data_IF_643199366362
#
_entry.id   IF_643199366362
#
_cell.length_a   1.000
_cell.length_b   1.000
_cell.length_c   1.000
_cell.angle_alpha   90.00
_cell.angle_beta   90.00
_cell.angle_gamma   90.00
#
_symmetry.space_group_name_H-M   'P 1'
#
loop_
_entity.id
_entity.type
_entity.pdbx_description
1 polymer ?
#
# COMPACT_ATOMS: atom_id res chain seq x y z
N UNK A 1 62.29 30.58 -22.25
CA UNK A 1 62.24 29.11 -23.77
C UNK A 1 61.74 28.14 -22.62
N UNK A 2 60.39 28.21 -23.19
CA UNK A 2 59.42 27.09 -23.34
C UNK A 2 59.55 25.77 -22.35
N UNK A 3 58.69 25.47 -22.25
CA UNK A 3 57.13 25.17 -22.43
C UNK A 3 56.24 24.07 -21.53
N UNK A 4 54.83 25.12 -21.19
CA UNK A 4 54.26 24.39 -20.31
C UNK A 4 53.45 23.22 -20.95
N UNK A 5 53.49 22.01 -20.82
CA UNK A 5 52.46 21.04 -21.40
C UNK A 5 50.94 21.04 -21.11
N UNK A 6 50.28 21.87 -21.82
CA UNK A 6 48.85 21.25 -21.55
C UNK A 6 48.32 19.89 -21.31
N UNK A 7 47.60 19.64 -20.17
CA UNK A 7 47.10 18.36 -20.12
C UNK A 7 46.04 18.31 -21.00
N UNK A 8 45.42 17.58 -21.91
CA UNK A 8 44.74 17.15 -23.42
C UNK A 8 43.34 16.34 -22.21
N UNK A 9 42.35 17.41 -22.22
CA UNK A 9 41.65 16.44 -21.91
C UNK A 9 40.40 15.86 -23.15
N UNK A 10 40.49 14.72 -22.92
CA UNK A 10 39.69 13.46 -24.06
C UNK A 10 38.43 13.73 -23.92
N UNK A 11 37.70 14.28 -24.51
CA UNK A 11 36.16 14.34 -25.12
C UNK A 11 35.48 13.16 -24.70
N UNK A 12 34.25 13.32 -23.95
CA UNK A 12 33.92 12.00 -23.29
C UNK A 12 33.39 10.49 -24.69
N UNK A 13 33.70 9.74 -24.97
CA UNK A 13 33.35 8.98 -26.03
C UNK A 13 31.07 8.95 -26.17
N UNK A 14 30.83 8.31 -27.31
CA UNK A 14 29.69 8.11 -27.39
C UNK A 14 29.27 7.00 -26.13
N UNK A 15 29.67 6.06 -26.10
CA UNK A 15 29.14 5.18 -24.83
C UNK A 15 29.34 6.11 -23.27
N UNK A 16 30.34 7.13 -22.88
CA UNK A 16 29.85 7.74 -21.71
C UNK A 16 28.96 8.77 -22.25
N UNK A 17 28.49 9.46 -23.11
CA UNK A 17 27.43 9.95 -23.34
C UNK A 17 25.91 9.03 -23.01
N UNK A 18 26.09 7.99 -23.64
CA UNK A 18 24.96 7.04 -23.80
C UNK A 18 24.86 6.70 -21.57
N UNK A 19 25.78 6.30 -21.57
CA UNK A 19 25.85 5.78 -19.79
C UNK A 19 25.46 7.11 -18.71
N UNK A 20 25.96 8.21 -19.16
CA UNK A 20 25.73 9.98 -18.21
C UNK A 20 24.17 9.68 -19.12
N UNK A 21 23.55 9.85 -20.22
CA UNK A 21 22.33 9.77 -20.62
C UNK A 21 21.24 8.89 -19.70
N UNK A 22 21.62 7.94 -19.63
CA UNK A 22 20.57 6.81 -18.88
C UNK A 22 20.68 6.84 -17.75
N UNK A 23 21.59 7.22 -16.75
CA UNK A 23 21.94 7.71 -15.40
C UNK A 23 20.69 9.22 -15.31
N UNK A 24 20.92 9.97 -16.03
CA UNK A 24 20.24 11.29 -15.87
C UNK A 24 18.26 10.42 -15.97
N UNK A 25 18.15 10.04 -16.86
CA UNK A 25 16.78 9.48 -17.20
C UNK A 25 16.28 8.07 -16.15
N UNK A 26 17.38 7.43 -15.68
CA UNK A 26 16.75 6.88 -14.26
C UNK A 26 16.93 8.05 -13.32
N UNK A 27 17.28 8.69 -13.43
CA UNK A 27 16.74 10.22 -12.06
C UNK A 27 15.69 11.02 -12.07
N UNK A 28 15.51 11.19 -13.88
CA UNK A 28 13.97 12.07 -13.92
C UNK A 28 12.37 11.74 -14.11
N UNK A 29 12.60 10.43 -13.42
CA UNK A 29 11.00 10.02 -13.15
C UNK A 29 10.35 9.43 -11.93
N UNK A 30 10.61 10.97 -11.44
CA UNK A 30 10.00 11.09 -9.49
C UNK A 30 8.50 10.16 -10.18
N UNK A 31 7.84 9.77 -9.51
CA UNK A 31 6.13 9.58 -9.49
C UNK A 31 5.53 10.73 -8.68
N UNK A 32 4.49 11.32 -9.91
CA UNK A 32 3.72 12.15 -9.40
C UNK A 32 3.71 12.19 -7.43
N UNK A 33 3.10 12.82 -6.70
CA UNK A 33 2.52 12.78 -5.52
C UNK A 33 1.24 12.12 -5.36
N UNK A 34 0.81 11.79 -4.18
CA UNK A 34 -0.06 11.06 -3.98
C UNK A 34 -0.60 11.58 -2.67
N UNK A 35 -1.02 12.55 -2.75
CA UNK A 35 -2.25 13.36 -1.38
C UNK A 35 -2.95 12.21 -0.92
N UNK A 36 -3.80 12.49 0.26
CA UNK A 36 -2.90 13.51 1.11
C UNK A 36 -1.70 12.70 1.58
N UNK A 37 -0.68 14.07 1.46
CA UNK A 37 0.64 13.68 1.67
C UNK A 37 0.79 14.28 3.38
N UNK A 38 2.02 13.57 4.13
CA UNK A 38 2.53 13.67 5.23
C UNK A 38 3.42 15.09 5.70
N UNK A 39 2.99 16.05 7.10
CA UNK A 39 2.28 15.34 7.90
C UNK A 39 0.93 15.81 8.17
N UNK A 40 0.57 14.69 8.53
CA UNK A 40 -1.54 14.56 8.46
C UNK A 40 -1.90 15.09 9.86
N UNK A 41 -3.03 15.51 9.65
CA UNK A 41 -4.34 15.89 10.58
C UNK A 41 -5.11 14.88 10.62
N UNK A 42 -5.88 15.12 11.51
CA UNK A 42 -6.93 14.02 11.55
C UNK A 42 -8.20 13.82 10.33
N UNK A 43 -8.14 14.49 9.59
CA UNK A 43 -8.56 15.06 8.55
C UNK A 43 -7.98 14.35 7.23
N UNK A 44 -7.25 14.65 7.23
CA UNK A 44 -6.40 14.23 5.95
C UNK A 44 -5.85 12.80 6.42
N UNK A 45 -5.77 11.98 7.99
CA UNK A 45 -5.37 11.19 7.82
C UNK A 45 -6.74 10.18 7.78
N UNK A 46 -7.86 10.41 7.71
CA UNK A 46 -8.89 10.06 7.92
C UNK A 46 -9.21 9.87 6.28
N UNK A 47 -8.89 10.62 5.39
CA UNK A 47 -9.10 10.31 3.90
C UNK A 47 -8.41 9.55 3.47
N UNK A 48 -6.44 9.41 3.54
CA UNK A 48 -5.73 8.51 3.55
C UNK A 48 -6.10 6.96 4.10
N UNK A 49 -6.79 6.69 5.27
CA UNK A 49 -7.65 5.80 5.16
C UNK A 49 -8.97 4.92 4.53
N UNK A 50 -9.78 6.17 4.23
CA UNK A 50 -10.58 5.66 3.29
C UNK A 50 -10.14 5.38 1.99
N UNK A 51 -8.90 6.04 1.29
CA UNK A 51 -8.75 5.79 -0.27
C UNK A 51 -7.61 4.34 -0.01
N UNK A 52 -7.14 3.92 1.59
CA UNK A 52 -6.36 2.49 1.26
C UNK A 52 -7.37 1.72 1.00
N UNK A 53 -8.77 1.51 2.29
CA UNK A 53 -9.95 0.85 1.98
C UNK A 53 -10.20 0.48 0.67
N UNK A 54 -10.35 1.97 -0.32
CA UNK A 54 -11.20 1.77 -1.27
C UNK A 54 -10.22 0.85 -2.29
N UNK A 55 -9.02 1.27 -2.31
CA UNK A 55 -7.89 0.78 -3.20
C UNK A 55 -8.00 -0.86 -2.71
N UNK A 56 -8.12 -1.82 -1.29
CA UNK A 56 -8.17 -2.97 -1.28
C UNK A 56 -9.26 -3.50 -1.63
N UNK A 57 -10.67 -3.23 -1.58
CA UNK A 57 -11.71 -3.51 -2.15
C UNK A 57 -11.93 -3.69 -3.31
N UNK A 58 -11.16 -3.10 -4.21
CA UNK A 58 -10.84 -3.56 -5.74
C UNK A 58 -10.43 -4.57 -5.97
N UNK A 59 -9.88 -4.94 -4.92
CA UNK A 59 -9.17 -6.33 -5.32
C UNK A 59 -8.04 -6.50 -6.34
N UNK A 60 -7.38 -5.62 -7.01
CA UNK A 60 -6.58 -5.14 -7.89
C UNK A 60 -5.02 -5.10 -6.94
N UNK A 61 -4.33 -6.83 -7.44
CA UNK A 61 -3.23 -6.37 -6.78
C UNK A 61 -2.34 -5.05 -7.32
N UNK A 62 -2.18 -4.63 -8.84
CA UNK A 62 -1.32 -3.60 -9.35
C UNK A 62 -1.72 -2.28 -8.88
N UNK A 63 -3.64 -2.08 -8.81
CA UNK A 63 -3.88 -0.69 -8.21
C UNK A 63 -3.00 -0.24 -6.71
N UNK A 64 -3.53 -1.55 -5.73
CA UNK A 64 -2.59 -1.50 -4.78
C UNK A 64 -2.03 -0.89 -4.34
N UNK A 65 -0.79 -1.76 -4.83
CA UNK A 65 0.45 -1.44 -5.12
C UNK A 65 1.10 -0.35 -5.02
N UNK A 66 0.70 0.25 -6.50
CA UNK A 66 0.81 2.00 -6.46
C UNK A 66 1.01 2.50 -5.27
N UNK A 67 0.24 2.10 -4.46
CA UNK A 67 0.21 3.18 -2.93
C UNK A 67 1.66 2.99 -1.97
N UNK A 68 2.27 2.19 -2.37
CA UNK A 68 3.76 1.98 -1.99
C UNK A 68 4.83 2.56 -2.45
N UNK A 69 5.74 2.73 -1.67
CA UNK A 69 7.24 2.79 -2.59
C UNK A 69 7.97 2.07 -3.35
N UNK A 70 8.61 2.00 -4.07
CA UNK A 70 8.98 0.97 -4.90
C UNK A 70 9.86 -0.03 -3.91
N UNK A 71 10.34 0.36 -3.03
CA UNK A 71 11.33 -0.47 -2.25
C UNK A 71 10.08 -0.85 -0.59
N UNK A 72 9.18 -0.38 -0.88
CA UNK A 72 8.33 -0.64 0.42
C UNK A 72 8.68 -1.93 1.30
N UNK A 73 9.05 -1.47 2.92
CA UNK A 73 8.85 -3.55 3.76
C UNK A 73 7.88 -3.38 4.79
N UNK A 74 7.26 -4.26 4.64
CA UNK A 74 5.80 -5.02 4.77
C UNK A 74 6.27 -6.04 5.55
N UNK A 75 5.78 -6.39 6.62
CA UNK A 75 5.95 -7.32 7.81
C UNK A 75 4.08 -7.54 7.62
N UNK A 76 3.21 -8.65 7.13
CA UNK A 76 1.76 -9.12 7.10
C UNK A 76 1.71 -10.10 7.77
N UNK A 77 1.45 -10.32 8.86
CA UNK A 77 1.18 -11.90 10.05
C UNK A 77 2.54 -12.13 10.32
N UNK A 78 3.19 -13.21 9.83
CA UNK A 78 4.41 -13.72 9.74
C UNK A 78 5.38 -13.47 8.37
N UNK A 79 4.90 -12.56 7.15
CA UNK A 79 5.19 -12.82 5.90
C UNK A 79 6.05 -11.34 6.18
N UNK A 80 6.87 -11.57 5.85
CA UNK A 80 8.15 -10.19 5.25
C UNK A 80 7.80 -9.88 3.31
N UNK A 81 7.64 -8.55 3.45
CA UNK A 81 7.74 -8.29 1.48
C UNK A 81 8.24 -7.08 1.91
N UNK A 82 9.15 -7.03 0.49
CA UNK A 82 10.03 -6.11 0.04
C UNK A 82 10.09 -5.78 -1.55
N UNK A 83 9.46 -4.21 -1.31
CA UNK A 83 9.24 -3.67 -2.77
C UNK A 83 7.65 -4.04 -3.51
N UNK A 84 7.14 -3.37 -4.75
CA UNK A 84 5.67 -3.29 -4.99
C UNK A 84 5.87 -4.52 -5.58
N UNK A 85 6.86 -5.63 -6.21
CA UNK A 85 6.75 -6.46 -6.64
C UNK A 85 6.51 -7.55 -6.21
N UNK A 86 6.92 -8.08 -5.00
CA UNK A 86 6.65 -8.79 -3.79
C UNK A 86 5.03 -8.46 -3.33
N UNK A 87 5.11 -7.30 -3.73
CA UNK A 87 3.56 -6.83 -3.11
C UNK A 87 2.80 -7.23 -3.51
N UNK A 88 2.33 -6.93 -5.17
CA UNK A 88 1.79 -7.63 -6.18
C UNK A 88 1.73 -9.13 -6.26
N UNK A 89 2.74 -9.79 -5.60
CA UNK A 89 3.09 -11.29 -5.80
C UNK A 89 2.12 -11.58 -4.69
N UNK A 90 2.06 -10.87 -3.22
CA UNK A 90 1.86 -11.21 -2.41
C UNK A 90 -0.30 -11.06 -1.99
N UNK A 91 -0.31 -9.87 -2.82
CA UNK A 91 -1.93 -9.53 -2.87
C UNK A 91 -2.46 -10.35 -3.74
N UNK A 92 -1.57 -11.02 -5.14
CA UNK A 92 -2.35 -11.91 -6.05
C UNK A 92 -2.87 -13.21 -5.21
N UNK A 93 -1.73 -13.96 -4.73
CA UNK A 93 -2.31 -14.70 -3.30
C UNK A 93 -3.36 -14.96 -2.38
N UNK A 94 -3.26 -13.72 -1.83
CA UNK A 94 -4.45 -13.30 -1.04
C UNK A 94 -5.75 -13.33 -1.78
N UNK A 95 -5.72 -12.95 -2.43
CA UNK A 95 -7.40 -12.92 -3.04
C UNK A 95 -7.77 -13.95 -3.84
N UNK A 96 -6.91 -15.18 -4.29
CA UNK A 96 -7.14 -16.25 -4.99
C UNK A 96 -7.62 -16.81 -3.71
N UNK A 97 -7.09 -17.18 -2.59
CA UNK A 97 -7.83 -17.87 -1.67
C UNK A 97 -8.94 -17.40 -0.50
N UNK A 98 -8.48 -15.70 -0.91
CA UNK A 98 -9.98 -14.59 0.24
C UNK A 98 -10.71 -13.98 -0.37
N UNK A 99 -11.78 -15.06 -1.32
CA UNK A 99 -12.76 -14.53 -2.03
C UNK A 99 -13.62 -14.07 -1.75
N UNK A 100 -14.58 -13.23 -1.90
CA UNK A 100 -15.87 -12.23 -1.64
C UNK A 100 -15.23 -10.99 -0.68
N UNK A 101 -13.95 -11.14 -0.72
CA UNK A 101 -13.65 -10.17 0.09
C UNK A 101 -14.54 -8.34 0.73
N UNK A 102 -14.34 -8.32 1.55
CA UNK A 102 -15.11 -7.00 1.92
C UNK A 102 -14.37 -6.33 3.28
N UNK A 103 -13.68 -5.01 2.72
CA UNK A 103 -12.66 -4.36 4.14
C UNK A 103 -13.60 -3.26 4.72
N UNK A 104 -13.53 -3.15 5.92
CA UNK A 104 -13.63 -1.83 6.44
C UNK A 104 -12.85 -0.82 6.90
N UNK A 105 -11.58 0.03 7.09
CA UNK A 105 -10.64 0.18 7.72
C UNK A 105 -11.35 1.61 8.15
N UNK A 106 -10.93 1.76 9.65
CA UNK A 106 -10.97 3.07 10.69
C UNK A 106 -9.74 3.83 11.11
N UNK A 107 -9.40 4.59 11.10
CA UNK A 107 -8.68 5.44 11.94
C UNK A 107 -8.19 4.91 13.47
N UNK A 108 -7.27 4.93 14.12
CA UNK A 108 -7.23 4.83 15.61
C UNK A 108 -6.51 5.97 15.90
N UNK A 109 -5.23 6.37 14.93
CA UNK A 109 -4.19 7.61 15.54
C UNK A 109 -3.30 8.12 14.61
N UNK A 110 -2.64 9.08 14.36
CA UNK A 110 -1.98 9.68 13.76
C UNK A 110 -0.77 9.85 14.01
N UNK A 111 0.53 10.24 13.92
CA UNK A 111 1.32 11.31 14.44
C UNK A 111 2.31 11.39 13.15
N UNK A 112 2.39 12.91 12.40
CA UNK A 112 3.35 13.48 11.89
C UNK A 112 3.44 12.47 10.32
N UNK A 113 4.01 11.75 9.47
CA UNK A 113 3.92 10.93 8.96
C UNK A 113 3.75 9.23 9.40
N UNK A 114 2.90 9.11 10.23
CA UNK A 114 2.54 7.56 10.46
C UNK A 114 1.20 7.64 10.84
N UNK A 115 0.93 7.00 10.34
CA UNK A 115 -1.39 6.41 10.85
C UNK A 115 -1.20 4.74 11.17
N UNK A 116 -1.59 4.69 12.41
CA UNK A 116 -2.43 3.57 12.98
C UNK A 116 -4.15 3.56 12.93
N UNK A 117 -4.36 1.86 11.82
CA UNK A 117 -5.37 1.54 11.69
C UNK A 117 -5.95 0.41 12.31
N UNK A 118 -7.18 0.26 12.36
CA UNK A 118 -8.22 -0.93 13.09
C UNK A 118 -8.77 -1.30 11.64
N UNK A 119 -8.57 -2.34 11.24
CA UNK A 119 -9.45 -2.93 10.31
C UNK A 119 -10.25 -4.00 10.67
N UNK A 120 -11.17 -4.84 9.62
CA UNK A 120 -12.11 -6.03 9.96
C UNK A 120 -12.20 -6.06 8.17
N UNK A 121 -12.36 -7.22 7.79
CA UNK A 121 -12.47 -7.83 6.43
C UNK A 121 -13.24 -9.21 6.62
N UNK A 122 -14.31 -9.02 5.86
CA UNK A 122 -15.26 -10.48 5.72
C UNK A 122 -14.91 -11.24 4.33
N UNK A 123 -14.38 -12.23 4.41
CA UNK A 123 -13.55 -13.04 3.39
C UNK A 123 -14.21 -14.95 3.33
N UNK A 124 -14.55 -15.69 2.15
CA UNK A 124 -14.80 -16.77 2.40
C UNK A 124 -13.46 -17.61 1.56
N UNK A 125 -13.09 -18.40 2.28
CA UNK A 125 -11.72 -19.57 1.56
C UNK A 125 -12.28 -20.50 0.92
N UNK A 126 -11.43 -19.95 -0.33
CA UNK A 126 -11.67 -20.63 -2.10
C UNK A 126 -11.81 -21.80 -1.75
N UNK A 127 -11.44 -22.75 -1.11
CA UNK A 127 -10.97 -24.01 -0.66
C UNK A 127 -11.98 -24.97 0.03
N UNK A 128 -12.12 -24.17 1.34
CA UNK A 128 -12.78 -24.75 2.21
C UNK A 128 -14.13 -24.57 2.35
N UNK A 129 -14.63 -23.14 1.60
CA UNK A 129 -16.08 -22.80 1.85
C UNK A 129 -16.53 -22.24 3.20
N UNK A 130 -15.58 -22.23 4.25
CA UNK A 130 -15.52 -21.50 5.21
C UNK A 130 -15.55 -19.96 5.73
N UNK A 131 -16.48 -18.96 5.93
CA UNK A 131 -16.56 -17.94 6.44
C UNK A 131 -15.31 -17.36 7.35
N UNK A 132 -14.76 -16.47 7.05
CA UNK A 132 -13.96 -15.56 8.35
C UNK A 132 -14.73 -14.12 8.22
N UNK A 133 -14.49 -13.65 9.72
CA UNK A 133 -14.49 -12.34 9.98
C UNK A 133 -13.36 -12.06 10.44
N UNK A 134 -12.21 -11.47 9.81
CA UNK A 134 -10.58 -11.02 10.00
C UNK A 134 -10.51 -9.48 10.73
N UNK A 135 -9.87 -9.92 12.13
CA UNK A 135 -9.62 -8.56 12.57
C UNK A 135 -8.72 -8.07 12.39
N UNK A 136 -7.94 -7.04 12.17
CA UNK A 136 -6.53 -6.56 12.06
C UNK A 136 -6.28 -4.89 12.88
N UNK A 137 -5.01 -5.22 12.99
CA UNK A 137 -4.26 -3.64 13.85
C UNK A 137 -3.23 -3.68 12.48
N UNK A 138 -3.13 -2.39 11.98
CA UNK A 138 -2.12 -1.51 11.29
C UNK A 138 -1.56 -0.39 11.16
N UNK A 139 0.36 -0.80 10.97
CA UNK A 139 0.76 1.01 11.40
C UNK A 139 1.06 1.44 9.69
N UNK A 140 1.61 2.14 9.57
CA UNK A 140 1.52 2.87 8.21
C UNK A 140 2.81 4.22 8.21
N UNK A 141 3.70 3.91 7.48
CA UNK A 141 5.00 5.01 7.91
C UNK A 141 4.92 5.59 5.93
N UNK A 142 4.80 7.08 5.80
CA UNK A 142 4.70 7.13 4.64
C UNK A 142 6.01 8.25 4.27
N UNK A 143 6.05 8.09 3.04
CA UNK A 143 7.67 9.28 2.60
C UNK A 143 6.93 10.28 2.27
N UNK A 144 8.34 11.53 1.75
CA UNK A 144 6.99 13.04 1.64
C UNK A 144 6.68 13.32 0.36
N UNK A 145 6.18 12.00 -0.45
CA UNK A 145 5.52 12.15 -1.59
C UNK A 145 3.95 11.19 -1.34
N UNK A 146 3.55 10.78 -0.19
CA UNK A 146 2.38 10.29 0.35
C UNK A 146 2.23 8.89 -0.34
N UNK A 147 3.57 8.04 -0.66
CA UNK A 147 3.95 6.59 -0.82
C UNK A 147 3.92 5.74 0.22
N UNK A 148 3.24 4.51 0.63
CA UNK A 148 3.66 4.33 2.30
C UNK A 148 5.25 3.36 2.11
N UNK A 149 6.13 3.85 2.62
CA UNK A 149 7.39 3.02 2.50
C UNK A 149 7.54 2.34 3.81
N UNK A 150 6.44 2.20 4.74
CA UNK A 150 6.52 0.76 5.31
C UNK A 150 5.07 0.33 5.77
N UNK A 151 4.72 -0.71 6.14
CA UNK A 151 3.50 -1.39 6.58
C UNK A 151 3.52 -2.78 7.55
N UNK A 152 2.97 -2.46 8.75
CA UNK A 152 3.31 -3.25 9.97
C UNK A 152 1.89 -4.10 10.11
N UNK A 153 1.37 -5.00 9.63
CA UNK A 153 0.12 -5.88 9.54
C UNK A 153 -0.12 -7.23 10.55
N UNK A 154 -0.93 -6.85 11.83
CA UNK A 154 -1.02 -8.01 12.32
C UNK A 154 -3.00 -8.27 12.38
N UNK A 155 -3.18 -9.72 12.16
CA UNK A 155 -4.22 -9.97 11.81
C UNK A 155 -4.82 -11.20 12.45
N UNK A 156 -5.73 -11.30 12.77
CA UNK A 156 -6.52 -12.96 13.33
C UNK A 156 -8.17 -13.19 13.01
N UNK A 157 -8.00 -14.01 12.28
CA UNK A 157 -9.31 -14.79 11.62
C UNK A 157 -10.00 -15.28 12.81
N UNK A 158 -11.35 -14.93 12.73
CA UNK A 158 -12.28 -15.75 13.23
C UNK A 158 -13.51 -16.27 12.44
N UNK A 159 -13.30 -17.24 12.30
CA UNK A 159 -14.64 -18.45 11.56
C UNK A 159 -15.89 -17.69 11.92
N UNK A 160 -17.38 -17.52 11.39
CA UNK A 160 -17.75 -17.33 11.30
C UNK A 160 -19.25 -17.84 10.21
N UNK A 161 -20.66 -18.39 10.85
CA UNK A 161 -21.48 -18.65 9.40
C UNK A 161 -21.93 -17.63 8.66
N UNK A 162 -22.13 -17.53 7.32
CA UNK A 162 -22.75 -16.68 6.08
C UNK A 162 -23.81 -15.91 7.17
N UNK A 163 -24.75 -16.12 7.59
CA UNK A 163 -25.43 -15.69 8.76
C UNK A 163 -24.86 -14.19 9.35
N UNK A 164 -24.05 -14.73 9.63
CA UNK A 164 -23.22 -14.10 10.44
C UNK A 164 -22.51 -12.88 9.98
N UNK A 165 -22.93 -12.66 8.68
CA UNK A 165 -22.14 -11.67 8.64
C UNK A 165 -22.47 -10.45 8.31
N UNK A 166 -21.59 -9.02 8.70
CA UNK A 166 -22.43 -8.01 8.46
C UNK A 166 -21.66 -6.86 6.81
N UNK A 167 -21.03 -7.02 6.22
CA UNK A 167 -20.72 -6.61 5.10
C UNK A 167 -21.30 -7.03 3.64
N UNK A 168 -22.35 -6.20 3.93
CA UNK A 168 -23.25 -6.39 2.49
C UNK A 168 -23.68 -5.60 1.49
N UNK A 169 -22.53 -5.03 0.51
CA UNK A 169 -22.68 -4.58 -0.92
C UNK A 169 -21.99 -5.09 -1.73
N UNK A 170 -21.95 -4.35 -2.78
CA UNK A 170 -21.88 -4.77 -4.54
C UNK A 170 -19.91 -4.69 -4.29
N UNK A 171 -19.54 -6.02 -4.63
CA UNK A 171 -17.85 -6.11 -5.05
C UNK A 171 -17.34 -5.15 -5.91
N UNK A 172 -16.57 -4.19 -3.94
CA UNK A 172 -15.84 -3.03 -4.60
C UNK A 172 -16.21 -2.08 -3.65
N UNK A 173 -15.74 -0.29 -4.14
CA UNK A 173 -15.90 0.46 -2.85
C UNK A 173 -17.28 0.36 -1.75
N UNK A 174 -16.85 0.22 -0.77
CA UNK A 174 -17.76 0.51 0.43
C UNK A 174 -18.56 1.43 0.23
N UNK A 175 -20.01 1.37 0.23
CA UNK A 175 -20.76 2.39 -0.11
C UNK A 175 -20.65 3.92 1.33
N UNK A 176 -20.99 4.67 1.19
CA UNK A 176 -20.82 6.27 1.73
C UNK A 176 -21.38 6.22 2.93
N UNK A 177 -22.83 5.96 3.05
CA UNK A 177 -23.78 5.51 3.39
C UNK A 177 -23.40 4.42 4.25
N UNK A 178 -22.93 3.30 4.32
CA UNK A 178 -22.82 2.04 4.88
C UNK A 178 -21.88 2.04 5.84
N UNK A 179 -22.35 2.23 7.24
CA UNK A 179 -21.76 1.96 8.76
C UNK A 179 -20.15 1.21 8.72
N UNK A 180 -19.37 1.86 9.72
CA UNK A 180 -17.78 2.13 9.76
C UNK A 180 -17.62 0.70 10.77
N UNK A 181 -16.33 0.67 11.25
CA UNK A 181 -16.26 -0.40 12.39
C UNK A 181 -16.98 0.03 13.60
N UNK A 182 -16.58 1.31 13.87
CA UNK A 182 -17.64 1.68 15.56
C UNK A 182 -18.96 0.98 15.24
N UNK A 183 -19.37 1.73 14.39
CA UNK A 183 -20.89 1.37 14.35
C UNK A 183 -21.69 0.30 13.92
N UNK A 184 -20.60 -0.55 13.34
CA UNK A 184 -21.05 -1.40 13.45
C UNK A 184 -20.36 -2.57 14.85
N UNK A 185 -20.00 -2.14 15.93
CA UNK A 185 -19.67 -2.51 17.27
C UNK A 185 -18.39 -3.43 17.09
N UNK A 186 -17.30 -3.31 16.29
CA UNK A 186 -16.57 -3.87 15.91
C UNK A 186 -15.18 -3.56 16.33
#
# INVERSE_FOLDING_TARGET
MLILRRAATASPTLADCIVVTKITLARGMSEAARPPIPPFTRETAALKVRAAEDAWNSRDPKRVALAYTIDSAWRNRSEFVNGRAEIEAFLTRKWARESQYRLIKELFAYDGNRIAVRFAYEWLDAEQQQWYCAYGNENWEFDAQGFMAKRFASINDVPINDKDRRFHWPQGRRPDDHPGLCDLGL
#
